data_IF_532923277692
#
_entry.id   IF_532923277692
#
_cell.length_a   1.000
_cell.length_b   1.000
_cell.length_c   1.000
_cell.angle_alpha   90.00
_cell.angle_beta   90.00
_cell.angle_gamma   90.00
#
_symmetry.space_group_name_H-M   'P 1'
#
loop_
_entity.id
_entity.type
_entity.pdbx_description
1 polymer ?
#
# COMPACT_ATOMS: atom_id res chain seq x y z
N UNK A 1 28.55 -9.28 6.37
CA UNK A 1 28.16 -9.67 4.54
C UNK A 1 26.99 -8.79 4.43
N UNK A 2 27.13 -7.76 3.87
CA UNK A 2 26.52 -7.25 2.98
C UNK A 2 25.89 -7.88 1.91
N UNK A 3 24.66 -7.66 2.28
CA UNK A 3 23.69 -8.69 0.63
C UNK A 3 23.77 -7.62 -0.59
N UNK A 4 24.71 -7.61 -1.33
CA UNK A 4 24.30 -7.22 -3.04
C UNK A 4 22.92 -7.32 -3.41
N UNK A 5 22.46 -5.85 -3.27
CA UNK A 5 20.63 -6.17 -3.84
C UNK A 5 20.65 -4.69 -3.23
N UNK A 6 20.97 -3.45 -4.48
CA UNK A 6 20.03 -2.58 -3.97
C UNK A 6 19.06 -2.42 -5.38
N UNK A 7 17.90 -3.24 -4.38
CA UNK A 7 16.34 -3.10 -5.28
C UNK A 7 16.14 -1.51 -5.32
N UNK A 8 16.20 -0.94 -6.38
CA UNK A 8 15.64 0.23 -6.35
C UNK A 8 13.92 0.31 -6.29
N UNK A 9 13.88 1.07 -4.80
CA UNK A 9 12.97 1.26 -4.75
C UNK A 9 12.19 2.84 -5.19
N UNK A 10 11.35 2.31 -5.74
CA UNK A 10 10.36 2.91 -6.97
C UNK A 10 9.49 3.87 -5.36
N UNK A 11 9.35 5.42 -6.39
CA UNK A 11 8.28 6.34 -5.59
C UNK A 11 7.44 5.48 -5.80
N UNK A 12 6.39 5.40 -5.08
CA UNK A 12 4.72 4.76 -5.59
C UNK A 12 3.96 5.79 -4.37
N UNK A 13 2.44 5.91 -5.20
CA UNK A 13 1.65 6.77 -4.04
C UNK A 13 0.86 5.81 -4.17
N UNK A 14 -0.28 5.77 -3.10
CA UNK A 14 -1.08 4.76 -2.42
C UNK A 14 -2.40 5.40 -2.55
N UNK A 15 -3.38 5.53 -2.68
CA UNK A 15 -4.82 5.44 -2.70
C UNK A 15 -5.77 4.58 -2.90
N UNK A 16 -7.02 4.81 -2.60
CA UNK A 16 -8.25 4.32 -2.11
C UNK A 16 -9.42 4.13 -3.18
N UNK A 17 -9.50 3.10 -4.09
CA UNK A 17 -10.77 3.27 -4.71
C UNK A 17 -12.26 3.02 -4.50
N UNK A 18 -13.30 4.07 -4.60
CA UNK A 18 -14.67 3.67 -4.27
C UNK A 18 -15.17 4.32 -5.48
N UNK A 19 -16.19 3.14 -5.85
CA UNK A 19 -17.18 3.69 -6.76
C UNK A 19 -18.88 4.21 -6.37
N UNK A 20 -18.81 5.07 -7.51
CA UNK A 20 -20.21 5.63 -7.50
C UNK A 20 -21.10 5.17 -8.23
N UNK A 21 -22.32 5.69 -7.84
CA UNK A 21 -23.55 4.72 -8.56
C UNK A 21 -23.53 4.52 -10.18
N UNK A 22 -23.01 5.79 -10.49
CA UNK A 22 -23.02 6.20 -12.13
C UNK A 22 -21.43 5.43 -12.42
N UNK A 23 -21.25 4.53 -12.39
CA UNK A 23 -19.42 4.05 -12.64
C UNK A 23 -18.71 4.92 -12.83
N UNK A 24 -18.29 6.11 -11.52
CA UNK A 24 -17.25 7.01 -12.16
C UNK A 24 -16.28 6.11 -10.54
N UNK A 25 -14.62 6.00 -10.71
CA UNK A 25 -14.49 5.78 -9.46
C UNK A 25 -13.44 6.82 -8.97
N UNK A 26 -13.85 7.12 -7.79
CA UNK A 26 -12.98 8.30 -6.49
C UNK A 26 -12.43 7.28 -6.08
N UNK A 27 -10.73 8.33 -5.90
CA UNK A 27 -10.15 8.10 -5.40
C UNK A 27 -10.33 8.53 -4.25
N UNK A 28 -10.68 7.85 -2.73
CA UNK A 28 -11.34 8.38 -1.65
C UNK A 28 -11.13 7.10 -0.73
N UNK A 29 -10.83 7.69 0.55
CA UNK A 29 -10.32 6.22 1.58
C UNK A 29 -12.20 6.14 2.61
N UNK A 30 -12.57 6.71 2.77
CA UNK A 30 -13.66 6.48 3.65
C UNK A 30 -14.77 6.64 2.51
N UNK A 31 -15.52 5.06 2.57
CA UNK A 31 -16.90 4.92 2.33
C UNK A 31 -18.17 6.33 2.11
N UNK A 32 -17.58 6.53 3.64
CA UNK A 32 -19.07 8.15 3.47
C UNK A 32 -18.18 9.36 2.97
N UNK A 33 -18.88 10.80 2.65
CA UNK A 33 -17.89 11.57 2.67
C UNK A 33 -17.93 12.61 3.53
N UNK A 34 -18.52 12.50 4.36
CA UNK A 34 -18.20 13.27 5.75
C UNK A 34 -17.35 14.18 6.10
N UNK A 35 -16.44 13.09 6.47
CA UNK A 35 -15.40 13.59 7.55
C UNK A 35 -14.41 13.91 6.91
N UNK A 36 -14.08 14.07 5.22
CA UNK A 36 -13.56 14.90 4.49
C UNK A 36 -14.09 15.62 3.76
N UNK A 37 -15.15 16.18 3.52
CA UNK A 37 -15.52 17.10 1.99
C UNK A 37 -16.51 17.75 3.26
N UNK A 38 -17.54 18.73 2.34
CA UNK A 38 -18.34 19.56 2.70
C UNK A 38 -19.60 18.55 2.19
N UNK A 39 -19.48 17.80 1.74
CA UNK A 39 -21.19 16.69 1.68
C UNK A 39 -21.25 15.48 2.59
N UNK A 40 -22.26 14.57 1.85
CA UNK A 40 -22.37 13.81 3.46
C UNK A 40 -23.04 12.69 2.72
N UNK A 41 -22.63 11.22 3.01
CA UNK A 41 -23.48 10.29 2.85
C UNK A 41 -21.98 8.98 2.03
N UNK A 42 -23.10 8.04 1.69
CA UNK A 42 -22.18 6.79 0.98
C UNK A 42 -22.19 7.34 -0.44
N UNK A 43 -20.70 6.74 -0.80
CA UNK A 43 -20.33 7.45 -2.35
C UNK A 43 -21.07 5.96 -3.48
N UNK A 44 -21.27 4.72 -2.79
CA UNK A 44 -21.69 3.48 -3.54
C UNK A 44 -23.22 3.85 -3.98
N UNK A 45 -23.55 5.12 -3.20
CA UNK A 45 -25.07 5.12 -3.39
C UNK A 45 -25.35 6.85 -3.90
N UNK A 46 -24.49 7.09 -4.43
CA UNK A 46 -24.91 8.73 -4.96
C UNK A 46 -23.91 8.93 -6.18
N UNK A 47 -24.51 9.61 -7.17
CA UNK A 47 -24.23 9.40 -8.56
C UNK A 47 -22.42 10.40 -8.56
N UNK A 48 -21.57 10.06 -9.42
CA UNK A 48 -20.89 11.43 -9.66
C UNK A 48 -21.21 12.34 -9.92
N UNK A 49 -22.21 12.14 -11.46
CA UNK A 49 -22.56 13.54 -12.00
C UNK A 49 -23.46 14.26 -11.33
N UNK A 50 -23.84 15.61 -11.02
CA UNK A 50 -24.50 16.54 -10.74
C UNK A 50 -24.28 16.16 -9.40
N UNK A 51 -23.76 15.33 -8.46
CA UNK A 51 -23.83 15.34 -6.83
C UNK A 51 -22.01 15.40 -6.28
N UNK A 52 -21.10 14.22 -6.41
CA UNK A 52 -19.98 14.04 -6.30
C UNK A 52 -19.11 15.02 -6.54
N UNK A 53 -19.02 15.30 -7.84
CA UNK A 53 -18.85 16.41 -8.74
C UNK A 53 -18.30 18.31 -7.87
N UNK A 54 -19.44 18.50 -7.13
CA UNK A 54 -19.51 19.56 -7.13
C UNK A 54 -18.80 19.58 -5.50
N UNK A 55 -18.30 18.66 -4.78
CA UNK A 55 -18.05 18.15 -3.64
C UNK A 55 -16.45 19.05 -3.18
N UNK A 56 -15.90 19.50 -2.36
CA UNK A 56 -14.43 19.78 -2.13
C UNK A 56 -14.24 19.45 -0.62
N UNK A 57 -12.70 19.01 -0.40
CA UNK A 57 -12.39 19.00 0.82
C UNK A 57 -12.35 19.78 1.89
N UNK A 58 -13.01 19.60 2.66
CA UNK A 58 -12.55 20.79 3.74
C UNK A 58 -10.96 21.25 4.29
N UNK A 59 -10.60 20.65 4.03
CA UNK A 59 -8.74 21.12 4.12
C UNK A 59 -8.12 22.46 2.76
N UNK A 60 -7.66 23.32 3.19
CA UNK A 60 -7.66 24.58 2.26
C UNK A 60 -6.48 24.44 2.23
N UNK A 61 -6.32 24.70 0.39
CA UNK A 61 -7.47 25.11 -0.09
C UNK A 61 -8.22 23.87 -0.57
N UNK A 62 -9.76 24.67 -0.47
CA UNK A 62 -10.31 23.22 -0.80
C UNK A 62 -10.07 22.78 -2.49
N UNK A 63 -9.87 21.21 -2.80
CA UNK A 63 -10.04 20.43 -3.49
C UNK A 63 -11.18 19.56 -3.93
N UNK A 64 -11.34 19.08 -5.15
CA UNK A 64 -12.19 18.30 -5.87
C UNK A 64 -11.59 17.13 -5.19
N UNK A 65 -12.47 15.79 -5.07
CA UNK A 65 -12.81 15.00 -5.12
C UNK A 65 -11.78 13.71 -6.48
N UNK A 66 -10.79 13.26 -6.45
CA UNK A 66 -9.76 13.21 -7.71
C UNK A 66 -10.72 11.99 -8.20
N UNK A 67 -10.53 11.55 -9.39
CA UNK A 67 -11.15 10.44 -10.15
C UNK A 67 -10.01 9.28 -10.42
N UNK A 68 -9.97 8.36 -10.28
CA UNK A 68 -9.09 6.84 -11.06
C UNK A 68 -8.79 7.55 -12.68
N UNK A 69 -9.74 8.16 -13.26
CA UNK A 69 -8.97 8.88 -14.47
C UNK A 69 -8.02 9.55 -14.95
N UNK A 70 -8.09 10.47 -13.57
CA UNK A 70 -7.72 11.90 -13.25
C UNK A 70 -6.28 11.46 -12.72
N UNK A 71 -5.96 10.25 -12.27
CA UNK A 71 -4.47 9.76 -11.13
C UNK A 71 -3.72 9.37 -12.73
N UNK A 72 -4.63 8.27 -13.31
CA UNK A 72 -4.05 7.86 -14.65
C UNK A 72 -3.37 8.70 -15.24
N UNK A 73 -3.99 9.92 -16.19
CA UNK A 73 -3.57 10.82 -16.55
C UNK A 73 -2.44 11.78 -16.15
N UNK A 74 -1.98 11.84 -14.95
CA UNK A 74 -1.03 12.24 -14.09
C UNK A 74 0.11 11.32 -14.14
N UNK A 75 -0.20 9.55 -13.55
CA UNK A 75 0.89 9.26 -14.00
C UNK A 75 1.48 8.55 -15.07
N UNK A 76 0.62 9.37 -16.34
CA UNK A 76 1.11 8.80 -17.93
C UNK A 76 1.86 9.70 -18.18
N UNK A 77 2.12 11.64 -17.55
CA UNK A 77 3.21 12.47 -17.87
C UNK A 77 4.01 12.25 -17.65
N UNK A 78 5.10 12.45 -18.98
CA UNK A 78 6.29 11.56 -18.45
C UNK A 78 7.62 11.80 -17.13
N UNK A 79 7.36 13.18 -16.50
CA UNK A 79 7.81 13.11 -15.26
C UNK A 79 7.27 12.19 -14.49
N UNK A 80 6.28 11.82 -14.20
CA UNK A 80 5.67 10.48 -13.26
C UNK A 80 6.15 9.13 -13.81
N UNK A 81 6.48 8.73 -14.95
CA UNK A 81 7.09 7.40 -15.28
C UNK A 81 7.80 6.46 -14.86
N UNK A 82 8.72 7.06 -13.38
CA UNK A 82 8.98 6.86 -12.81
C UNK A 82 8.10 6.10 -11.00
N UNK A 83 6.79 6.50 -11.22
CA UNK A 83 6.09 6.17 -10.20
C UNK A 83 5.61 5.71 -10.46
N UNK A 84 4.90 4.55 -9.11
CA UNK A 84 4.14 3.18 -9.15
C UNK A 84 2.91 4.10 -8.00
N UNK A 85 1.54 2.94 -8.90
CA UNK A 85 0.76 3.55 -8.06
C UNK A 85 -0.12 2.31 -7.26
N UNK A 86 -0.15 2.12 -5.62
CA UNK A 86 -0.95 1.57 -5.46
C UNK A 86 -2.57 1.85 -4.57
N UNK A 87 -2.95 0.94 -5.23
CA UNK A 87 -4.14 1.30 -5.39
C UNK A 87 -5.36 -0.10 -4.13
N UNK A 88 -5.56 0.40 -3.37
CA UNK A 88 -6.64 -0.45 -2.14
C UNK A 88 -8.31 -0.53 -2.93
N UNK A 89 -7.99 -2.44 -2.96
CA UNK A 89 -9.71 -2.55 -3.45
C UNK A 89 -10.13 -3.00 -2.37
N UNK A 90 -11.05 -1.90 -1.50
CA UNK A 90 -12.21 -2.44 -0.83
C UNK A 90 -12.71 -3.61 -0.45
N UNK A 91 -13.31 -4.04 0.54
CA UNK A 91 -14.10 -4.88 0.58
C UNK A 91 -15.67 -4.91 -0.02
N UNK A 92 -16.00 -4.07 0.25
CA UNK A 92 -17.67 -3.62 -0.16
C UNK A 92 -17.79 -3.61 -1.91
N UNK A 93 -16.38 -3.27 -2.43
CA UNK A 93 -16.54 -3.15 -3.91
C UNK A 93 -17.29 -4.49 -4.62
N UNK A 94 -18.50 -4.45 -5.79
CA UNK A 94 -18.19 -5.24 -6.64
C UNK A 94 -17.07 -6.03 -7.41
N UNK A 95 -16.42 -7.07 -7.96
CA UNK A 95 -15.48 -7.34 -8.14
C UNK A 95 -15.50 -6.85 -9.54
N UNK A 96 -16.38 -7.85 -10.12
CA UNK A 96 -16.40 -7.78 -11.89
C UNK A 96 -16.56 -6.46 -12.25
N UNK A 97 -17.62 -5.46 -11.78
CA UNK A 97 -17.89 -4.20 -12.31
C UNK A 97 -16.87 -3.49 -12.31
N UNK A 98 -16.39 -3.15 -10.86
CA UNK A 98 -14.83 -2.71 -10.36
C UNK A 98 -14.17 -2.53 -11.60
N UNK A 99 -13.09 -3.66 -11.73
CA UNK A 99 -12.24 -4.12 -12.72
C UNK A 99 -12.70 -3.92 -13.91
N UNK A 100 -14.18 -4.34 -14.79
CA UNK A 100 -14.33 -3.76 -16.05
C UNK A 100 -14.09 -2.13 -16.16
N UNK A 101 -14.39 -1.44 -15.07
CA UNK A 101 -14.48 0.01 -14.81
C UNK A 101 -12.80 0.53 -15.38
N UNK A 102 -12.43 -0.12 -14.24
CA UNK A 102 -10.84 0.18 -14.30
C UNK A 102 -9.79 -0.30 -15.60
N UNK A 103 -10.44 -1.55 -16.21
CA UNK A 103 -9.70 -1.91 -17.46
C UNK A 103 -9.99 -1.21 -18.16
N UNK A 104 -11.45 -0.32 -18.44
CA UNK A 104 -11.57 0.41 -19.48
C UNK A 104 -11.06 1.79 -18.97
N UNK A 105 -10.95 2.04 -18.18
CA UNK A 105 -9.78 3.46 -17.73
C UNK A 105 -8.68 2.96 -18.00
N UNK A 106 -8.07 2.06 -17.78
CA UNK A 106 -6.57 1.90 -18.10
C UNK A 106 -6.23 1.75 -19.92
N UNK A 107 -6.91 1.27 -20.53
CA UNK A 107 -6.82 0.82 -21.80
C UNK A 107 -7.17 1.95 -22.74
N UNK A 108 -7.52 3.26 -22.53
CA UNK A 108 -7.71 4.31 -22.91
C UNK A 108 -6.16 5.04 -23.20
N UNK A 109 -5.65 4.40 -22.67
CA UNK A 109 -3.90 4.75 -23.34
C UNK A 109 -3.24 3.97 -23.72
N UNK A 110 -2.70 4.48 -24.70
CA UNK A 110 -1.65 4.29 -25.48
C UNK A 110 -0.48 3.14 -24.92
N UNK A 111 0.17 2.34 -25.54
CA UNK A 111 0.87 1.13 -24.80
C UNK A 111 0.62 1.29 -23.39
N UNK A 112 -0.57 0.94 -22.69
CA UNK A 112 -0.70 1.24 -21.39
C UNK A 112 0.14 -0.37 -20.94
N UNK A 113 -0.17 -1.48 -21.30
CA UNK A 113 0.60 -2.66 -21.03
C UNK A 113 2.12 -2.33 -20.68
N UNK A 114 2.85 -1.24 -21.62
CA UNK A 114 4.15 -1.29 -21.23
C UNK A 114 4.28 -0.13 -20.44
N UNK A 115 3.37 0.97 -20.36
CA UNK A 115 4.05 2.45 -19.80
C UNK A 115 3.16 2.58 -18.57
N UNK A 116 2.46 2.21 -18.85
CA UNK A 116 1.19 1.90 -17.40
C UNK A 116 0.92 0.80 -16.11
N UNK A 117 0.66 -0.23 -16.94
CA UNK A 117 0.58 -1.76 -15.93
C UNK A 117 1.57 -1.96 -15.01
N UNK A 118 2.80 -1.75 -15.72
CA UNK A 118 3.42 -2.67 -14.51
C UNK A 118 3.68 -1.76 -13.48
N UNK A 119 3.40 -0.46 -13.33
CA UNK A 119 3.32 0.42 -12.44
C UNK A 119 2.24 0.28 -11.62
N UNK A 120 0.85 -0.42 -11.60
CA UNK A 120 -0.21 -0.67 -11.12
C UNK A 120 0.08 -1.91 -9.98
N UNK A 121 -0.19 -1.99 -9.02
CA UNK A 121 -0.36 -2.65 -7.84
C UNK A 121 -1.64 -2.31 -6.97
N UNK A 122 -2.56 -3.29 -6.81
CA UNK A 122 -3.76 -3.40 -6.46
C UNK A 122 -3.71 -4.23 -5.05
N UNK A 123 -3.89 -3.03 -4.14
CA UNK A 123 -4.09 -4.29 -2.75
C UNK A 123 -5.26 -4.90 -2.61
N UNK A 124 -5.51 -5.98 -2.69
CA UNK A 124 -6.71 -6.69 -2.35
C UNK A 124 -6.95 -7.07 -0.48
N UNK A 125 -8.28 -6.51 -0.38
CA UNK A 125 -8.62 -6.63 1.14
C UNK A 125 -9.21 -7.70 1.40
N UNK A 126 -10.10 -8.56 0.35
CA UNK A 126 -10.52 -9.96 0.36
C UNK A 126 -10.39 -10.57 -0.18
N UNK A 127 -10.27 -11.91 -0.76
CA UNK A 127 -9.71 -12.99 -1.21
C UNK A 127 -10.96 -13.02 -2.97
N UNK A 128 -12.46 -12.35 -2.57
CA UNK A 128 -13.18 -12.88 -3.89
C UNK A 128 -12.90 -12.03 -4.97
N UNK A 129 -11.55 -10.59 -4.94
CA UNK A 129 -11.52 -9.96 -5.79
C UNK A 129 -10.44 -10.87 -6.73
N UNK A 130 -9.69 -11.86 -6.16
CA UNK A 130 -8.56 -12.41 -6.61
C UNK A 130 -9.04 -12.96 -8.23
N UNK A 131 -9.51 -13.70 -8.48
CA UNK A 131 -10.33 -14.56 -9.35
C UNK A 131 -10.75 -13.20 -10.69
N UNK A 132 -11.52 -12.30 -10.44
CA UNK A 132 -11.83 -11.36 -10.89
C UNK A 132 -10.74 -10.12 -11.06
N UNK A 133 -9.78 -10.55 -10.60
CA UNK A 133 -8.43 -9.66 -11.22
C UNK A 133 -7.39 -10.19 -11.72
N UNK A 134 -7.49 -11.60 -12.02
CA UNK A 134 -6.88 -12.28 -12.82
C UNK A 134 -7.74 -12.21 -14.15
N UNK A 135 -8.53 -12.32 -14.21
CA UNK A 135 -9.35 -12.40 -15.38
C UNK A 135 -9.82 -11.19 -16.02
N UNK A 136 -9.89 -10.19 -15.41
CA UNK A 136 -10.52 -8.57 -16.45
C UNK A 136 -9.10 -8.01 -16.12
N UNK A 137 -8.07 -7.98 -15.77
CA UNK A 137 -6.74 -6.86 -15.38
C UNK A 137 -5.64 -7.79 -14.92
N UNK A 138 -5.01 -8.95 -15.68
CA UNK A 138 -4.51 -9.97 -15.89
C UNK A 138 -2.90 -9.52 -15.41
N UNK A 139 -2.92 -8.29 -16.20
CA UNK A 139 -1.67 -6.79 -16.60
C UNK A 139 -1.29 -6.71 -14.94
N UNK A 140 -1.83 -6.14 -14.11
CA UNK A 140 -1.93 -5.26 -12.97
C UNK A 140 -1.09 -6.21 -11.59
N UNK A 141 0.32 -5.89 -10.93
CA UNK A 141 0.56 -6.80 -10.27
C UNK A 141 -0.52 -6.91 -8.95
N UNK A 142 -1.09 -7.94 -8.30
CA UNK A 142 -1.58 -8.08 -7.06
C UNK A 142 -0.98 -8.27 -5.80
N UNK A 143 -1.13 -7.51 -5.42
CA UNK A 143 -1.08 -7.40 -3.40
C UNK A 143 -2.01 -7.45 -2.64
N UNK A 144 -1.88 -8.17 -1.55
CA UNK A 144 -2.69 -8.28 -0.46
C UNK A 144 -2.30 -7.14 0.71
N UNK A 145 -3.31 -6.81 1.00
CA UNK A 145 -3.05 -5.66 1.80
C UNK A 145 -3.84 -6.27 3.76
N UNK A 146 -3.30 -6.30 4.78
CA UNK A 146 -4.10 -6.83 5.91
C UNK A 146 -3.29 -6.39 7.12
N UNK A 147 -3.54 -7.08 7.80
CA UNK A 147 -3.03 -7.34 9.59
C UNK A 147 -3.25 -8.86 9.73
N UNK A 148 -3.92 -9.45 9.64
CA UNK A 148 -4.03 -10.92 9.79
C UNK A 148 -2.68 -11.76 8.66
N UNK A 149 -1.55 -12.24 9.68
CA UNK A 149 -0.94 -12.57 8.74
C UNK A 149 -1.42 -14.36 8.66
N UNK A 150 -1.93 -15.14 9.25
CA UNK A 150 -2.79 -15.95 8.96
C UNK A 150 -3.75 -15.99 7.51
N UNK A 151 -4.60 -15.08 7.58
CA UNK A 151 -5.00 -15.02 6.10
C UNK A 151 -4.40 -14.64 5.29
N UNK A 152 -3.31 -13.58 5.21
CA UNK A 152 -2.46 -13.43 3.90
C UNK A 152 -1.57 -14.80 3.33
N UNK A 153 -1.53 -15.76 4.75
CA UNK A 153 -0.85 -17.37 4.60
C UNK A 153 -1.79 -18.11 3.72
N UNK A 154 -2.95 -17.85 4.15
CA UNK A 154 -3.94 -18.85 3.54
C UNK A 154 -4.45 -18.60 2.37
N UNK A 155 -4.37 -17.71 2.26
CA UNK A 155 -5.86 -17.20 1.15
C UNK A 155 -5.06 -16.42 -0.39
N UNK A 156 -4.13 -15.41 0.27
CA UNK A 156 -3.28 -14.58 -0.56
C UNK A 156 -1.75 -15.24 -1.01
N UNK A 157 -1.01 -15.98 -0.45
CA UNK A 157 0.29 -16.29 -0.69
C UNK A 157 0.47 -16.64 -1.94
N UNK A 158 -0.01 -18.07 -2.38
CA UNK A 158 0.58 -17.89 -3.71
C UNK A 158 -0.51 -17.24 -4.75
N UNK A 159 -1.38 -16.14 -4.24
CA UNK A 159 -1.89 -15.65 -5.82
C UNK A 159 -1.34 -14.16 -5.61
N UNK A 160 -0.53 -13.80 -4.82
CA UNK A 160 -0.49 -12.39 -5.04
C UNK A 160 1.60 -12.25 -5.16
N UNK A 161 2.15 -10.77 -5.68
CA UNK A 161 3.50 -10.83 -5.77
C UNK A 161 3.81 -10.11 -4.54
N UNK A 162 3.04 -8.86 -3.80
CA UNK A 162 3.43 -8.21 -2.81
C UNK A 162 2.32 -8.65 -1.81
N UNK A 163 3.02 -8.57 -0.69
CA UNK A 163 2.45 -8.62 0.93
C UNK A 163 2.68 -7.31 1.62
N UNK A 164 1.46 -6.40 1.65
CA UNK A 164 1.13 -5.19 2.35
C UNK A 164 0.52 -5.56 3.38
N UNK A 165 1.18 -5.32 4.81
CA UNK A 165 1.15 -6.16 5.82
C UNK A 165 0.65 -4.44 6.58
N UNK A 166 0.78 -4.65 7.54
CA UNK A 166 0.67 -3.41 9.14
C UNK A 166 1.97 -3.27 9.62
N UNK A 167 2.34 -2.59 9.96
CA UNK A 167 3.83 -2.55 10.92
C UNK A 167 3.47 -3.19 11.90
N UNK A 168 2.58 -3.17 12.64
CA UNK A 168 2.66 -4.14 14.36
C UNK A 168 2.31 -5.76 13.98
N UNK A 169 1.74 -6.04 12.92
CA UNK A 169 1.63 -7.47 12.88
C UNK A 169 2.95 -7.96 12.65
N UNK A 170 4.08 -6.53 12.22
CA UNK A 170 5.21 -7.81 11.25
C UNK A 170 6.45 -7.19 12.76
N UNK A 171 5.80 -7.09 13.58
CA UNK A 171 7.08 -6.62 14.75
C UNK A 171 7.55 -7.89 15.73
N UNK A 172 5.99 -8.40 15.47
CA UNK A 172 6.04 -9.93 16.61
C UNK A 172 6.98 -11.44 16.07
N UNK A 173 7.30 -12.31 16.60
CA UNK A 173 8.13 -13.15 16.22
C UNK A 173 7.47 -14.14 15.30
N UNK A 174 6.11 -14.05 15.08
CA UNK A 174 5.32 -14.44 14.17
C UNK A 174 5.45 -13.61 12.74
N UNK A 175 5.51 -12.35 12.83
CA UNK A 175 5.74 -11.23 12.04
C UNK A 175 7.26 -11.10 11.67
N UNK A 176 8.02 -11.53 11.86
CA UNK A 176 9.41 -11.98 11.77
C UNK A 176 9.79 -12.94 11.13
N UNK A 177 8.59 -13.98 11.48
CA UNK A 177 9.10 -15.33 10.75
C UNK A 177 7.97 -15.38 9.65
N UNK A 178 7.34 -14.85 9.38
CA UNK A 178 6.68 -14.35 7.84
C UNK A 178 7.39 -13.39 6.92
N UNK A 179 8.12 -12.55 7.34
CA UNK A 179 8.90 -11.84 6.61
C UNK A 179 10.75 -13.02 6.29
N UNK A 180 10.58 -13.29 6.74
CA UNK A 180 11.51 -14.73 6.51
C UNK A 180 11.22 -15.58 5.61
N UNK A 181 9.89 -15.99 5.57
CA UNK A 181 9.14 -17.12 4.68
C UNK A 181 8.76 -15.87 3.23
N UNK A 182 8.41 -14.82 3.55
CA UNK A 182 8.20 -13.67 2.44
C UNK A 182 9.40 -13.62 1.31
N UNK A 183 11.39 -13.48 1.86
CA UNK A 183 12.38 -13.71 1.24
C UNK A 183 12.46 -14.85 0.73
N UNK A 184 12.29 -16.19 1.36
CA UNK A 184 12.51 -17.24 0.99
C UNK A 184 11.68 -17.71 0.04
N UNK A 185 10.55 -17.60 -0.40
CA UNK A 185 9.43 -17.25 -1.52
C UNK A 185 9.72 -16.13 -2.36
N UNK A 186 10.63 -15.49 -2.54
CA UNK A 186 10.74 -14.29 -3.43
C UNK A 186 9.85 -13.41 -3.57
N UNK A 187 8.68 -12.65 -2.51
CA UNK A 187 7.62 -12.35 -2.23
C UNK A 187 8.04 -10.93 -1.72
N UNK A 188 7.16 -10.17 -2.67
CA UNK A 188 7.73 -8.46 -1.82
C UNK A 188 7.27 -8.15 -0.89
N UNK A 189 7.69 -7.58 0.60
CA UNK A 189 6.87 -7.11 1.43
C UNK A 189 6.57 -5.16 1.36
N UNK A 190 5.73 -4.71 1.78
CA UNK A 190 5.46 -2.99 2.18
C UNK A 190 4.82 -3.33 3.21
N UNK A 191 5.21 -2.08 4.33
CA UNK A 191 4.44 -2.15 5.73
C UNK A 191 3.77 -0.80 5.96
N UNK A 192 2.77 -0.87 6.44
CA UNK A 192 1.66 0.36 6.73
C UNK A 192 0.90 0.29 8.32
N UNK A 193 0.65 1.62 8.63
CA UNK A 193 0.99 2.77 7.94
C UNK A 193 2.08 3.04 9.07
N UNK A 194 3.01 3.48 8.45
CA UNK A 194 4.56 3.98 9.47
C UNK A 194 5.20 5.48 9.16
N UNK A 195 4.45 6.25 10.79
CA UNK A 195 4.30 7.50 10.17
C UNK A 195 5.42 8.09 11.82
N UNK A 196 6.06 7.37 12.10
CA UNK A 196 7.03 7.81 13.49
C UNK A 196 8.72 7.18 12.57
N UNK A 197 9.78 8.04 13.10
CA UNK A 197 10.82 7.48 12.40
C UNK A 197 11.57 6.49 13.27
N UNK A 198 11.00 5.96 14.32
CA UNK A 198 11.58 4.86 15.13
C UNK A 198 10.91 3.60 13.94
N UNK A 199 9.73 3.43 13.54
CA UNK A 199 9.35 2.49 12.57
C UNK A 199 9.45 2.61 11.82
N UNK A 200 10.05 3.74 10.73
CA UNK A 200 10.65 3.76 9.90
C UNK A 200 11.90 3.40 9.84
N UNK A 201 12.63 3.60 10.69
CA UNK A 201 13.92 2.72 11.21
C UNK A 201 13.72 1.56 11.36
N UNK A 202 13.16 0.54 12.11
CA UNK A 202 12.62 -0.71 11.98
C UNK A 202 12.36 -1.26 10.61
N UNK A 203 11.10 -0.42 10.20
CA UNK A 203 10.83 -1.00 8.94
C UNK A 203 11.95 -1.37 7.89
N UNK A 204 12.72 -0.32 7.99
CA UNK A 204 14.05 0.05 6.92
C UNK A 204 15.11 -1.29 7.08
N UNK A 205 15.81 -1.70 8.41
CA UNK A 205 16.11 -3.06 9.49
C UNK A 205 15.97 -3.88 8.72
N UNK A 206 14.73 -4.24 8.67
CA UNK A 206 13.47 -5.53 7.73
C UNK A 206 13.86 -5.91 6.50
N UNK A 207 14.30 -4.89 6.00
CA UNK A 207 14.65 -4.76 3.95
C UNK A 207 13.21 -5.32 3.42
N UNK A 208 12.10 -4.33 3.71
CA UNK A 208 10.96 -4.14 3.32
C UNK A 208 11.31 -3.76 1.57
N UNK A 209 10.53 -3.98 0.58
CA UNK A 209 10.49 -3.63 -0.66
C UNK A 209 9.45 -2.20 -0.40
N UNK A 210 8.81 -1.85 0.95
CA UNK A 210 7.84 -0.50 0.78
C UNK A 210 7.74 -0.36 1.73
N UNK A 211 7.69 1.30 2.07
CA UNK A 211 6.99 1.65 3.48
C UNK A 211 5.40 2.78 2.81
N UNK A 212 4.89 2.41 3.71
CA UNK A 212 3.52 3.84 3.44
C UNK A 212 3.28 4.52 4.59
N UNK A 213 3.49 5.54 4.40
CA UNK A 213 4.15 6.92 5.07
C UNK A 213 2.94 7.83 4.94
N UNK A 214 2.64 8.65 6.00
CA UNK A 214 1.82 10.17 5.39
C UNK A 214 3.09 10.87 5.80
N UNK A 215 3.93 10.56 6.02
CA UNK A 215 5.56 11.75 6.38
C UNK A 215 6.47 11.35 5.29
N UNK A 216 5.70 11.48 4.18
CA UNK A 216 7.39 10.99 2.72
C UNK A 216 8.58 12.06 2.85
N UNK A 217 8.26 13.24 3.34
CA UNK A 217 9.44 14.01 2.65
C UNK A 217 10.32 13.55 3.88
N UNK A 218 9.81 13.35 4.99
CA UNK A 218 10.68 12.65 6.12
C UNK A 218 11.25 11.48 6.14
N UNK A 219 10.64 11.00 5.29
CA UNK A 219 10.95 9.58 5.00
C UNK A 219 12.16 9.56 4.26
N UNK A 220 12.25 10.06 3.04
CA UNK A 220 12.95 10.50 2.24
C UNK A 220 14.76 10.69 2.60
N UNK A 221 14.41 12.01 3.53
CA UNK A 221 15.45 12.56 3.92
C UNK A 221 16.19 11.32 4.96
N UNK A 222 15.28 10.84 5.96
CA UNK A 222 15.60 9.60 6.73
C UNK A 222 16.62 8.66 5.45
N UNK A 223 16.52 8.16 4.96
CA UNK A 223 16.65 7.21 3.55
C UNK A 223 17.72 8.13 3.51
N UNK A 224 18.34 9.38 3.21
CA UNK A 224 18.97 9.52 2.47
C UNK A 224 20.41 9.04 3.38
N UNK A 225 20.12 9.89 4.60
CA UNK A 225 21.01 9.84 5.76
C UNK A 225 21.45 7.94 6.10
N UNK A 226 20.47 7.00 6.02
CA UNK A 226 20.83 6.09 5.77
C UNK A 226 21.53 5.40 4.75
N UNK A 227 21.49 6.03 3.51
CA UNK A 227 22.24 5.29 2.18
C UNK A 227 23.52 5.51 1.76
N UNK A 228 23.71 6.84 2.49
CA UNK A 228 24.85 7.28 2.25
C UNK A 228 26.47 6.48 2.54
N UNK A 229 25.75 5.53 3.50
CA UNK A 229 27.17 4.40 3.64
C UNK A 229 27.41 3.39 2.43
N UNK A 230 26.46 3.29 1.65
CA UNK A 230 26.43 2.11 0.54
C UNK A 230 27.57 2.40 -0.71
N UNK A 231 27.45 3.58 -0.94
CA UNK A 231 28.67 3.84 -1.99
C UNK A 231 29.94 4.47 -1.83
N UNK A 232 30.13 4.78 -0.51
CA UNK A 232 31.33 4.98 -0.16
C UNK A 232 32.74 4.30 -0.02
N UNK A 233 32.53 2.46 -0.30
CA UNK A 233 33.23 1.52 -0.37
C UNK A 233 33.85 1.03 -1.95
N UNK A 234 33.82 2.56 -2.58
CA UNK A 234 34.14 1.95 -4.41
C UNK A 234 34.95 3.78 -4.53
N UNK A 235 35.12 4.45 -4.19
CA UNK A 235 35.48 5.93 -4.63
C UNK A 235 35.78 6.47 -3.36
N UNK A 236 37.72 6.94 -3.45
CA UNK A 236 38.43 7.80 -3.13
C UNK A 236 38.25 9.06 -3.17
N UNK A 237 37.65 9.60 -2.65
CA UNK A 237 37.06 11.38 -2.90
C UNK A 237 35.94 11.58 -2.40
N UNK A 238 36.98 12.16 -1.02
CA UNK A 238 36.34 12.58 0.54
C UNK A 238 35.69 14.32 0.14
N UNK A 239 34.61 14.35 -0.39
CA UNK A 239 33.65 15.95 -0.13
C UNK A 239 32.51 15.10 -0.15
N UNK A 240 31.89 15.27 0.80
CA UNK A 240 30.44 15.30 1.16
C UNK A 240 30.34 13.95 2.74
N UNK A 241 29.20 14.68 3.51
CA UNK A 241 28.96 14.61 4.67
C UNK A 241 29.02 13.39 5.58
N UNK A 242 29.45 12.98 6.73
CA UNK A 242 29.91 11.72 7.33
C UNK A 242 27.66 11.34 7.56
N UNK A 243 28.39 10.01 6.75
CA UNK A 243 27.04 9.37 7.03
C UNK A 243 27.05 8.75 8.59
N UNK A 244 25.89 9.40 9.24
CA UNK A 244 25.66 8.59 10.57
C UNK A 244 24.87 7.15 10.59
N UNK A 245 24.72 6.20 9.57
CA UNK A 245 23.79 4.99 9.21
C UNK A 245 24.06 4.28 10.29
N UNK A 246 25.20 4.31 10.83
CA UNK A 246 25.43 3.09 11.83
C UNK A 246 24.99 3.81 13.01
N UNK A 247 24.46 4.96 13.57
CA UNK A 247 24.29 5.75 15.09
C UNK A 247 22.66 5.91 14.40
N UNK A 248 22.41 6.12 13.93
CA UNK A 248 20.86 5.86 13.16
C UNK A 248 19.90 4.76 12.98
N UNK A 249 21.09 3.44 12.85
CA UNK A 249 20.69 2.41 12.85
C UNK A 249 20.45 1.73 14.50
N UNK A 250 20.95 2.06 15.34
CA UNK A 250 21.31 1.43 16.89
C UNK A 250 20.18 2.36 17.96
N UNK A 251 19.77 3.62 17.00
CA UNK A 251 18.29 4.49 17.72
C UNK A 251 17.54 3.58 18.57
N UNK A 252 16.93 2.03 18.18
CA UNK A 252 16.63 1.60 18.16
C UNK A 252 16.70 0.65 18.87
N UNK A 253 16.86 0.12 20.40
CA UNK A 253 17.58 -0.63 21.21
C UNK A 253 16.78 -2.34 20.90
N UNK A 254 17.37 -2.75 21.37
CA UNK A 254 16.15 -4.55 22.02
C UNK A 254 14.85 -4.67 22.26
N UNK A 255 14.97 -3.36 22.78
CA UNK A 255 13.39 -3.14 23.51
C UNK A 255 12.43 -2.76 22.50
N UNK A 256 12.64 -2.09 21.64
CA UNK A 256 11.80 -1.62 20.81
C UNK A 256 10.84 -2.08 20.74
N UNK A 257 10.48 -3.25 20.34
CA UNK A 257 9.45 -4.62 19.92
C UNK A 257 8.11 -4.16 21.56
N UNK A 258 8.65 -3.77 22.73
CA UNK A 258 7.91 -3.19 23.69
C UNK A 258 8.04 -2.28 24.43
N UNK A 259 8.35 -1.02 23.50
CA UNK A 259 8.56 0.17 23.13
C UNK A 259 6.88 1.01 23.40
N UNK A 260 5.68 0.28 22.88
CA UNK A 260 4.36 0.38 22.71
C UNK A 260 3.47 -0.32 22.94
N UNK A 261 2.29 -0.41 23.42
CA UNK A 261 1.12 -1.65 23.96
C UNK A 261 0.99 -1.47 22.29
N UNK A 262 1.05 -0.98 20.71
CA UNK A 262 0.44 -1.66 19.88
C UNK A 262 1.03 -2.52 19.26
N UNK A 263 2.51 -2.78 19.50
CA UNK A 263 3.28 -4.25 19.19
C UNK A 263 3.20 -5.51 19.82
N UNK A 264 2.57 -5.54 21.02
CA UNK A 264 1.56 -6.61 22.12
C UNK A 264 0.98 -7.57 21.09
N UNK A 265 1.04 -8.66 20.97
CA UNK A 265 0.87 -9.49 20.20
C UNK A 265 -0.73 -9.90 20.68
N UNK A 266 -1.27 -9.74 21.85
CA UNK A 266 -2.66 -10.08 21.86
C UNK A 266 -3.70 -8.81 21.20
N UNK A 267 -3.25 -7.33 21.66
CA UNK A 267 -3.41 -6.51 20.64
C UNK A 267 -3.35 -6.52 19.11
N UNK A 268 -2.12 -7.24 18.21
CA UNK A 268 -2.29 -7.07 17.11
C UNK A 268 -3.50 -8.45 16.87
N UNK A 269 -3.29 -9.64 17.60
CA UNK A 269 -4.16 -10.41 16.91
C UNK A 269 -5.82 -9.81 17.18
N UNK A 270 -6.24 -8.66 17.95
CA UNK A 270 -7.17 -8.14 18.33
C UNK A 270 -7.36 -7.33 16.92
N UNK A 271 -6.70 -6.74 16.65
CA UNK A 271 -6.50 -5.84 15.20
C UNK A 271 -7.04 -6.70 14.19
N UNK A 272 -6.16 -7.89 13.89
CA UNK A 272 -6.50 -9.11 12.61
C UNK A 272 -7.91 -10.01 13.19
N UNK A 273 -8.05 -9.45 14.01
CA UNK A 273 -9.64 -10.19 14.43
C UNK A 273 -10.53 -9.33 13.60
N UNK A 274 -10.48 -8.10 14.17
CA UNK A 274 -11.31 -7.05 13.72
C UNK A 274 -11.57 -6.65 12.37
N UNK A 275 -10.41 -6.71 11.71
CA UNK A 275 -10.13 -7.25 9.91
C UNK A 275 -10.67 -8.12 9.56
N UNK A 276 -10.43 -9.37 9.69
CA UNK A 276 -11.46 -10.26 9.62
C UNK A 276 -13.31 -10.16 9.73
N UNK A 277 -13.47 -9.69 10.81
CA UNK A 277 -14.54 -9.17 10.99
C UNK A 277 -15.34 -7.90 9.88
N UNK A 278 -14.52 -7.02 9.68
CA UNK A 278 -14.51 -6.13 8.94
C UNK A 278 -15.27 -6.54 7.56
N UNK A 279 -13.82 -6.99 6.75
CA UNK A 279 -13.50 -7.39 5.18
C UNK A 279 -15.27 -8.63 5.19
N UNK A 280 -15.31 -9.66 6.54
CA UNK A 280 -16.72 -10.28 6.24
C UNK A 280 -17.96 -9.64 6.03
N UNK A 281 -17.80 -8.63 6.95
CA UNK A 281 -19.53 -7.79 7.02
C UNK A 281 -19.64 -7.24 5.68
N UNK A 282 -18.58 -6.71 4.98
CA UNK A 282 -18.81 -6.05 3.85
C UNK A 282 -17.91 -6.59 2.44
N UNK A 283 -17.79 -7.28 2.79
CA UNK A 283 -17.38 -8.40 1.40
C UNK A 283 -17.67 -9.91 1.15
N UNK A 284 -18.39 -10.16 2.17
CA UNK A 284 -19.12 -11.65 2.31
C UNK A 284 -18.28 -12.44 3.17
N UNK A 285 -18.63 -14.17 3.42
CA UNK A 285 -18.21 -15.04 3.79
C UNK A 285 -16.64 -15.32 2.83
N UNK A 286 -15.70 -15.20 4.20
CA UNK A 286 -14.45 -15.56 3.59
C UNK A 286 -14.26 -17.57 3.61
N UNK A 287 -14.65 -18.04 2.34
CA UNK A 287 -14.44 -19.19 2.02
C UNK A 287 -13.08 -19.71 2.83
N UNK A 288 -13.52 -21.53 2.91
CA UNK A 288 -11.70 -22.21 3.28
C UNK A 288 -11.63 -22.39 2.64
N UNK A 289 -9.79 -21.31 2.69
CA UNK A 289 -8.72 -21.79 1.36
C UNK A 289 -8.34 -23.32 0.77
N UNK A 290 -8.56 -23.00 -0.24
CA UNK A 290 -8.42 -24.55 -0.96
C UNK A 290 -7.09 -24.79 -0.73
N UNK A 291 -6.90 -25.86 0.00
CA UNK A 291 -5.97 -26.99 0.56
C UNK A 291 -4.76 -27.65 -0.39
#
# INVERSE_FOLDING_TARGET
>A
MCTSGTRRLHAATHANADQSADDVIVMFHDPELDRLTNGSGSIPLKPYHGDIEHLRTLQQPAQPIPKFDEALELLMRPENSHVKFNIDIKPNNPPERLFSIMHKSISKFPDYELKLAPRLILGLWHPKFIEPAKSIIPYAYLAHIGMSLSLAQSHFFEHVKVLSMSFSSMISSDGQAFLRKCKESQKGVMVWTVNSRSEMIEASKWGVDGIITDETKYFVQLRKDMTSCAKHLSRNNAYDAPSDFNGIFKENGPLFPWSSIKYYKPLTDLAAYWEIKYITQHGGKIESANA
#
